data_IF_639464423671
#
_entry.id   IF_639464423671
#
_cell.length_a   1.000
_cell.length_b   1.000
_cell.length_c   1.000
_cell.angle_alpha   90.00
_cell.angle_beta   90.00
_cell.angle_gamma   90.00
#
_symmetry.space_group_name_H-M   'P 1'
#
loop_
_entity.id
_entity.type
_entity.pdbx_description
1 polymer ?
#
# COMPACT_ATOMS: atom_id res chain seq x y z
N UNK A 1 -4.79 8.66 42.52
CA UNK A 1 -5.03 9.10 41.10
C UNK A 1 -4.65 10.61 40.53
N UNK A 2 -3.82 10.30 39.50
CA UNK A 2 -3.32 11.76 39.22
C UNK A 2 -4.00 12.33 38.31
N UNK A 3 -4.73 13.83 38.39
CA UNK A 3 -5.39 14.56 37.95
C UNK A 3 -5.05 14.28 36.20
N UNK A 4 -3.51 14.07 35.66
CA UNK A 4 -3.58 13.30 33.84
C UNK A 4 -4.53 12.59 34.04
N UNK A 5 -4.42 11.22 34.61
CA UNK A 5 -5.37 10.18 35.06
C UNK A 5 -7.00 10.31 35.00
N UNK A 6 -6.88 11.23 35.55
CA UNK A 6 -8.18 11.72 35.43
C UNK A 6 -9.25 12.33 34.15
N UNK A 7 -8.47 13.43 34.09
CA UNK A 7 -8.60 14.15 32.17
C UNK A 7 -8.53 12.71 31.39
N UNK A 8 -7.48 11.90 31.13
CA UNK A 8 -7.42 11.06 30.38
C UNK A 8 -8.86 9.69 30.58
N UNK A 9 -9.17 9.82 31.37
CA UNK A 9 -10.43 8.91 31.93
C UNK A 9 -11.65 9.11 31.52
N UNK A 10 -11.94 10.65 31.58
CA UNK A 10 -12.49 11.31 31.33
C UNK A 10 -13.09 11.63 29.93
N UNK A 11 -12.00 12.12 29.44
CA UNK A 11 -11.63 12.12 27.86
C UNK A 11 -11.76 10.60 27.26
N UNK A 12 -11.71 9.23 27.52
CA UNK A 12 -11.87 8.23 27.11
C UNK A 12 -13.10 7.72 27.42
N UNK A 13 -14.07 7.87 28.24
CA UNK A 13 -15.19 7.71 28.46
C UNK A 13 -16.63 8.63 27.59
N UNK A 14 -16.26 9.80 27.32
CA UNK A 14 -17.16 10.69 26.24
C UNK A 14 -16.83 10.57 25.11
N UNK A 15 -15.49 10.08 24.81
CA UNK A 15 -15.24 9.41 23.36
C UNK A 15 -16.07 8.22 22.73
N UNK A 16 -15.94 7.50 23.67
CA UNK A 16 -16.45 6.07 23.57
C UNK A 16 -17.92 6.25 23.63
N UNK A 17 -18.51 6.85 24.65
CA UNK A 17 -19.93 6.90 24.56
C UNK A 17 -20.90 7.80 22.88
N UNK A 18 -20.10 8.65 22.82
CA UNK A 18 -20.44 9.09 21.40
C UNK A 18 -20.07 8.08 20.21
N UNK A 19 -19.05 7.50 20.44
CA UNK A 19 -19.00 6.42 18.99
C UNK A 19 -19.53 5.59 19.53
N UNK A 20 -20.09 4.90 20.73
CA UNK A 20 -20.80 3.98 20.78
C UNK A 20 -22.38 4.32 20.06
N UNK A 21 -22.87 4.86 20.09
CA UNK A 21 -24.32 5.70 20.30
C UNK A 21 -24.37 6.14 18.40
N UNK A 22 -23.18 7.01 18.12
CA UNK A 22 -22.98 6.84 16.42
C UNK A 22 -23.01 5.47 15.58
N UNK A 23 -22.73 4.71 16.27
CA UNK A 23 -22.45 3.65 15.89
C UNK A 23 -23.49 2.34 15.65
N UNK A 24 -23.98 2.27 16.96
CA UNK A 24 -25.51 1.71 17.02
C UNK A 24 -26.41 2.07 15.85
N UNK A 25 -26.75 3.99 16.13
CA UNK A 25 -27.75 4.67 14.93
C UNK A 25 -27.17 4.00 13.77
N UNK A 26 -25.89 4.16 12.95
CA UNK A 26 -25.97 3.80 11.97
C UNK A 26 -25.89 2.60 11.33
N UNK A 27 -25.58 1.59 12.14
CA UNK A 27 -25.23 -0.03 12.11
C UNK A 27 -26.65 -0.65 12.69
N UNK A 28 -27.20 -0.19 13.53
CA UNK A 28 -27.86 -1.04 14.07
C UNK A 28 -27.05 -1.95 15.19
N UNK A 29 -25.79 -2.07 15.97
CA UNK A 29 -25.18 -2.60 16.40
C UNK A 29 -25.66 -2.59 17.91
N UNK A 30 -25.47 -3.72 18.41
CA UNK A 30 -25.76 -3.25 19.83
C UNK A 30 -24.50 -2.44 20.68
N UNK A 31 -24.91 -1.47 21.28
CA UNK A 31 -24.29 -0.48 22.03
C UNK A 31 -23.28 -0.91 22.85
N UNK A 32 -23.84 -1.62 23.39
CA UNK A 32 -22.54 -2.29 25.09
C UNK A 32 -21.35 -3.22 23.87
N UNK A 33 -22.21 -4.35 22.95
CA UNK A 33 -20.58 -4.31 22.21
C UNK A 33 -19.81 -3.54 21.13
N UNK A 34 -20.48 -2.57 20.90
CA UNK A 34 -19.55 -1.77 20.41
C UNK A 34 -18.80 -0.84 21.52
N UNK A 35 -19.45 -0.29 23.06
CA UNK A 35 -18.04 0.05 23.83
C UNK A 35 -17.23 -0.40 24.32
N UNK A 36 -17.20 -2.07 24.55
CA UNK A 36 -16.35 -2.98 24.78
C UNK A 36 -15.14 -2.98 23.64
N UNK A 37 -16.04 -3.11 22.50
CA UNK A 37 -14.39 -3.32 21.17
C UNK A 37 -13.91 -1.80 21.00
N UNK A 38 -14.36 -0.38 21.06
CA UNK A 38 -14.05 0.79 21.41
C UNK A 38 -12.92 0.75 22.56
N UNK A 39 -13.44 0.09 23.69
CA UNK A 39 -12.38 0.24 25.13
C UNK A 39 -11.20 -0.62 25.08
N UNK A 40 -11.89 -1.91 24.63
CA UNK A 40 -10.38 -2.97 24.29
C UNK A 40 -9.30 -1.92 23.22
N UNK A 41 -9.63 -1.83 22.01
CA UNK A 41 -8.56 -0.74 21.19
C UNK A 41 -8.00 -0.11 21.38
N UNK A 42 -9.00 0.99 22.37
CA UNK A 42 -8.11 2.45 23.12
C UNK A 42 -7.23 1.81 24.08
N UNK A 43 -7.48 0.97 24.84
CA UNK A 43 -6.92 -0.06 26.05
C UNK A 43 -6.14 -0.18 26.16
N UNK A 44 -5.22 -1.11 24.61
CA UNK A 44 -4.50 -1.85 24.23
C UNK A 44 -3.11 -0.66 23.74
N UNK A 45 -3.53 0.75 23.94
CA UNK A 45 -2.19 1.28 23.45
C UNK A 45 -1.72 2.10 24.56
N UNK A 46 -1.54 1.34 25.83
CA UNK A 46 -0.57 2.01 27.39
C UNK A 46 -0.26 0.97 27.76
N UNK A 47 0.61 -0.31 26.74
CA UNK A 47 1.27 -1.37 27.35
C UNK A 47 2.67 -1.00 26.73
N UNK A 48 3.58 -0.62 27.54
CA UNK A 48 5.14 -0.46 27.69
C UNK A 48 5.34 -2.08 26.83
N UNK A 49 6.20 -2.02 25.65
CA UNK A 49 6.90 -3.10 25.27
C UNK A 49 7.93 -3.74 26.81
N UNK A 50 7.26 -5.25 26.54
CA UNK A 50 7.84 -6.13 27.11
C UNK A 50 8.61 -7.28 26.74
N UNK A 51 9.58 -7.90 26.39
CA UNK A 51 10.47 -8.44 25.23
C UNK A 51 9.74 -9.69 25.75
N UNK A 52 9.64 -10.21 24.21
CA UNK A 52 9.29 -11.78 23.54
C UNK A 52 10.05 -12.63 24.04
N UNK A 53 9.95 -13.88 25.85
CA UNK A 53 10.28 -14.87 25.65
C UNK A 53 10.38 -15.65 24.65
N UNK A 54 11.54 -16.11 23.91
CA UNK A 54 11.90 -17.10 23.36
C UNK A 54 11.66 -17.95 24.06
N UNK A 55 11.02 -19.25 23.26
CA UNK A 55 11.25 -20.65 23.87
C UNK A 55 12.74 -21.03 23.71
N UNK A 56 12.94 -21.54 24.91
CA UNK A 56 14.25 -22.88 24.96
C UNK A 56 14.09 -24.06 23.90
N UNK A 57 15.19 -24.20 23.01
CA UNK A 57 15.18 -25.66 22.35
C UNK A 57 16.94 -25.89 22.46
N UNK A 58 17.35 -26.68 23.48
CA UNK A 58 18.27 -27.87 23.00
C UNK A 58 19.45 -27.01 22.46
N UNK A 59 20.73 -27.19 22.97
CA UNK A 59 21.82 -27.05 22.62
C UNK A 59 22.29 -28.08 21.27
N UNK A 60 22.98 -28.48 20.01
CA UNK A 60 23.89 -28.99 19.91
C UNK A 60 24.80 -28.43 18.68
N UNK A 61 25.90 -28.57 19.24
CA UNK A 61 27.16 -29.05 18.60
C UNK A 61 27.54 -27.67 17.72
N UNK A 62 28.73 -26.85 17.91
CA UNK A 62 30.17 -26.29 17.13
C UNK A 62 30.43 -27.31 16.46
N UNK A 63 30.78 -26.85 14.91
CA UNK A 63 31.24 -27.41 14.54
C UNK A 63 32.52 -26.47 13.61
N UNK A 64 34.09 -27.23 13.76
CA UNK A 64 35.20 -26.59 13.41
C UNK A 64 34.86 -26.05 12.22
N UNK A 65 35.80 -24.37 12.13
CA UNK A 65 35.86 -23.40 10.79
C UNK A 65 36.62 -24.82 9.62
N UNK A 66 35.87 -25.17 8.55
CA UNK A 66 36.46 -25.84 7.69
C UNK A 66 36.80 -25.08 6.65
N UNK A 67 38.00 -24.39 6.43
CA UNK A 67 38.74 -23.81 5.45
C UNK A 67 38.08 -24.55 3.93
N UNK A 68 37.51 -23.70 2.99
CA UNK A 68 36.61 -24.16 2.19
C UNK A 68 37.03 -22.99 0.98
N UNK A 69 37.70 -23.68 -0.36
CA UNK A 69 38.02 -22.83 -1.34
C UNK A 69 38.00 -21.62 -1.56
N UNK A 70 38.29 -20.07 -1.86
CA UNK A 70 38.46 -19.02 -2.84
C UNK A 70 37.23 -19.29 -4.05
N UNK A 71 36.60 -20.26 -3.94
CA UNK A 71 35.88 -19.80 -5.10
C UNK A 71 34.51 -19.39 -4.75
N UNK A 72 34.38 -17.52 -5.07
CA UNK A 72 33.49 -16.82 -5.41
C UNK A 72 32.18 -16.90 -4.23
N UNK A 73 31.81 -16.51 -3.05
CA UNK A 73 31.31 -16.02 -2.46
C UNK A 73 30.42 -15.06 -2.84
N UNK A 74 29.29 -15.60 -3.54
CA UNK A 74 28.22 -14.90 -4.20
C UNK A 74 27.11 -14.36 -2.84
N UNK A 75 26.78 -13.00 -3.53
CA UNK A 75 25.72 -12.61 -2.30
C UNK A 75 24.41 -13.26 -3.46
N UNK A 76 23.66 -13.01 -2.39
CA UNK A 76 21.93 -12.93 -2.45
C UNK A 76 21.13 -11.79 -3.38
N UNK A 77 21.52 -11.70 -5.05
CA UNK A 77 21.00 -10.33 -5.74
C UNK A 77 19.13 -10.42 -5.42
N UNK A 78 18.81 -10.87 -4.66
CA UNK A 78 17.28 -10.55 -4.21
C UNK A 78 17.53 -9.08 -3.84
N UNK A 79 16.48 -8.24 -4.01
CA UNK A 79 16.05 -7.12 -3.47
C UNK A 79 14.78 -7.47 -2.59
N UNK A 80 14.67 -6.71 -1.50
CA UNK A 80 13.40 -6.63 -0.99
C UNK A 80 12.55 -5.91 -0.96
N UNK A 81 11.29 -6.35 -1.01
CA UNK A 81 9.93 -5.25 -1.61
C UNK A 81 8.95 -4.66 -0.36
N UNK A 82 9.13 -5.13 0.64
CA UNK A 82 8.66 -5.14 1.81
C UNK A 82 9.23 -4.75 3.10
N UNK A 83 8.18 -3.97 4.35
CA UNK A 83 9.12 -3.80 5.13
C UNK A 83 10.09 -2.62 5.43
N UNK A 84 10.73 -2.33 6.60
CA UNK A 84 11.99 -1.22 6.68
C UNK A 84 12.99 -1.64 6.37
N UNK A 85 12.88 -2.88 5.34
CA UNK A 85 14.33 -3.19 4.76
C UNK A 85 13.81 -3.04 3.27
N UNK A 86 12.79 -2.24 2.75
CA UNK A 86 12.63 -2.38 1.16
C UNK A 86 13.09 -1.53 0.50
N UNK A 87 13.66 -1.92 -0.49
CA UNK A 87 15.01 -1.60 -1.71
C UNK A 87 15.92 -1.85 -1.38
N UNK A 88 16.36 -2.73 -0.03
CA UNK A 88 17.80 -3.35 0.26
C UNK A 88 17.71 -4.58 -0.45
N UNK A 89 19.67 -4.95 -0.72
CA UNK A 89 19.69 -6.54 -1.57
C UNK A 89 19.50 -7.21 0.06
N UNK A 90 19.24 -8.76 -0.36
CA UNK A 90 19.07 -9.58 1.00
C UNK A 90 20.55 -9.89 1.38
N UNK A 91 21.52 -9.64 0.41
CA UNK A 91 23.10 -9.77 1.06
C UNK A 91 23.38 -11.10 1.42
N UNK A 92 22.52 -12.06 1.74
CA UNK A 92 22.88 -13.31 2.39
C UNK A 92 23.92 -14.50 1.33
N UNK A 93 24.60 -14.79 2.40
CA UNK A 93 25.77 -15.54 1.31
C UNK A 93 25.09 -16.82 0.94
N UNK A 94 25.46 -17.08 -0.70
CA UNK A 94 24.83 -18.36 -1.23
C UNK A 94 25.44 -19.50 -1.18
N UNK A 95 25.86 -20.83 -0.85
CA UNK A 95 26.77 -21.47 -1.10
C UNK A 95 26.42 -22.31 -2.21
N UNK A 96 27.09 -22.01 -3.26
CA UNK A 96 26.90 -23.05 -4.78
C UNK A 96 26.50 -22.23 -5.59
N UNK A 97 26.05 -22.88 -6.53
CA UNK A 97 25.85 -22.37 -8.09
C UNK A 97 24.41 -21.63 -8.30
N UNK A 98 24.30 -20.26 -7.31
CA UNK A 98 23.15 -19.56 -8.11
C UNK A 98 23.27 -18.22 -7.63
N UNK A 99 22.01 -17.41 -7.75
CA UNK A 99 22.16 -16.23 -7.50
C UNK A 99 20.74 -15.58 -6.43
N UNK A 100 20.20 -16.74 -5.79
CA UNK A 100 19.18 -16.89 -5.14
C UNK A 100 19.91 -17.59 -3.72
N UNK A 101 19.28 -16.70 -2.52
CA UNK A 101 19.38 -17.63 -1.49
C UNK A 101 18.43 -18.61 -1.55
N UNK A 102 18.34 -19.59 -0.53
CA UNK A 102 17.28 -20.72 -0.56
C UNK A 102 15.81 -19.95 0.05
N UNK A 103 15.45 -18.73 0.64
CA UNK A 103 14.37 -17.69 0.85
C UNK A 103 13.82 -17.59 -0.34
N UNK A 104 14.68 -17.23 -1.29
CA UNK A 104 14.72 -16.36 -2.71
C UNK A 104 14.52 -17.06 -3.45
N UNK A 105 15.07 -18.62 -3.74
CA UNK A 105 15.54 -19.32 -5.15
C UNK A 105 13.82 -19.95 -5.73
N UNK A 106 12.82 -19.77 -4.92
CA UNK A 106 11.36 -19.72 -6.03
C UNK A 106 10.48 -18.82 -5.89
N UNK A 107 10.93 -18.00 -5.33
CA UNK A 107 10.15 -16.60 -5.80
C UNK A 107 10.78 -15.83 -6.79
N UNK A 108 9.52 -16.63 -8.13
CA UNK A 108 9.75 -16.08 -9.45
C UNK A 108 10.12 -14.52 -9.38
N UNK A 109 11.05 -14.46 -9.99
CA UNK A 109 12.01 -13.28 -9.92
C UNK A 109 11.29 -12.67 -11.09
N UNK A 110 10.59 -11.37 -9.84
CA UNK A 110 9.80 -10.00 -10.48
C UNK A 110 10.76 -9.40 -10.66
N UNK A 111 10.95 -9.67 -11.76
CA UNK A 111 11.86 -8.49 -13.44
C UNK A 111 10.74 -7.39 -12.78
N UNK A 112 11.51 -6.79 -12.43
CA UNK A 112 10.89 -5.29 -12.14
C UNK A 112 11.02 -4.67 -13.63
N UNK A 113 9.90 -4.66 -14.25
CA UNK A 113 9.44 -3.95 -14.71
C UNK A 113 9.43 -2.91 -14.84
N UNK A 114 10.69 -1.90 -15.41
CA UNK A 114 10.81 -0.39 -15.64
C UNK A 114 10.02 0.57 -15.01
N UNK A 115 10.28 1.07 -13.51
CA UNK A 115 9.27 2.20 -12.90
C UNK A 115 9.03 2.85 -14.31
N UNK A 116 8.02 3.32 -15.07
CA UNK A 116 7.54 3.64 -15.17
C UNK A 116 7.06 4.86 -14.33
N UNK A 117 7.35 6.34 -14.91
CA UNK A 117 7.58 7.26 -13.67
C UNK A 117 6.45 7.87 -13.28
N UNK A 118 6.03 7.18 -11.91
CA UNK A 118 4.94 7.79 -11.44
C UNK A 118 5.29 9.52 -11.13
N UNK A 119 4.61 10.16 -12.43
CA UNK A 119 4.77 11.63 -12.10
C UNK A 119 3.71 11.75 -10.69
N UNK A 120 3.49 12.26 -9.77
CA UNK A 120 3.03 12.10 -8.46
C UNK A 120 1.83 13.29 -8.05
N UNK A 121 0.93 13.19 -9.07
CA UNK A 121 -0.10 14.08 -8.84
C UNK A 121 -1.21 12.98 -8.31
N UNK A 122 -1.54 13.08 -6.78
CA UNK A 122 -2.20 12.73 -5.57
C UNK A 122 -3.77 12.92 -6.36
N UNK A 123 -4.31 12.74 -8.14
CA UNK A 123 -5.41 12.54 -8.72
C UNK A 123 -6.08 11.53 -7.84
N UNK A 124 -7.35 11.76 -6.62
CA UNK A 124 -7.88 10.45 -6.84
C UNK A 124 -8.61 10.39 -7.51
N UNK A 125 -9.03 8.79 -7.89
CA UNK A 125 -9.45 7.84 -9.20
C UNK A 125 -10.69 7.11 -8.59
N UNK A 126 -12.12 6.86 -9.57
CA UNK A 126 -13.09 6.64 -8.92
C UNK A 126 -13.70 5.69 -9.92
N UNK A 127 -14.26 4.34 -9.53
CA UNK A 127 -14.38 3.63 -10.70
C UNK A 127 -16.25 4.46 -11.08
N UNK A 128 -16.70 5.22 -12.40
CA UNK A 128 -17.55 4.91 -12.59
C UNK A 128 -18.58 3.85 -13.27
N UNK A 129 -19.46 3.31 -11.98
CA UNK A 129 -20.23 2.25 -12.30
C UNK A 129 -21.01 2.17 -13.63
N UNK A 130 -21.77 3.32 -14.16
CA UNK A 130 -22.77 3.54 -15.51
C UNK A 130 -22.17 3.12 -16.47
N UNK A 131 -20.82 4.36 -16.73
CA UNK A 131 -20.30 4.28 -17.84
C UNK A 131 -18.79 3.09 -17.83
N UNK A 132 -18.87 2.21 -16.58
CA UNK A 132 -17.79 1.07 -16.79
C UNK A 132 -16.35 1.67 -16.92
N UNK A 133 -15.61 3.39 -16.59
CA UNK A 133 -14.64 3.52 -16.63
C UNK A 133 -14.30 4.36 -15.57
N UNK A 134 -12.85 4.47 -15.66
CA UNK A 134 -12.15 5.30 -14.27
C UNK A 134 -12.06 6.44 -14.52
N UNK A 135 -12.51 7.86 -13.39
CA UNK A 135 -12.43 8.84 -13.84
C UNK A 135 -11.23 9.61 -12.62
N UNK A 136 -11.67 10.95 -13.07
CA UNK A 136 -10.49 11.74 -12.02
C UNK A 136 -11.44 11.91 -10.53
N UNK A 137 -11.31 11.82 -9.67
CA UNK A 137 -12.47 12.94 -8.46
C UNK A 137 -12.96 13.77 -8.51
N UNK A 138 -14.17 14.10 -9.18
CA UNK A 138 -14.57 16.12 -8.94
C UNK A 138 -14.40 16.30 -10.43
N UNK A 139 -13.98 15.43 -11.28
CA UNK A 139 -14.09 15.74 -12.86
C UNK A 139 -14.93 14.78 -13.46
N UNK A 140 -14.62 15.27 -14.55
CA UNK A 140 -15.59 14.41 -15.92
C UNK A 140 -13.98 13.25 -17.40
N UNK A 141 -13.30 13.83 -16.41
CA UNK A 141 -11.69 13.09 -17.12
C UNK A 141 -11.64 11.65 -16.74
N UNK A 142 -11.79 10.93 -18.14
CA UNK A 142 -11.51 9.37 -18.35
C UNK A 142 -10.18 9.41 -18.31
N UNK A 143 -9.43 8.32 -17.53
CA UNK A 143 -8.43 7.95 -17.35
C UNK A 143 -8.16 6.03 -18.00
N UNK A 144 -7.22 5.96 -18.26
CA UNK A 144 -7.31 3.67 -19.01
C UNK A 144 -7.53 3.65 -18.09
N UNK A 145 -6.74 3.50 -16.66
CA UNK A 145 -6.70 2.83 -15.23
C UNK A 145 -6.11 3.54 -14.26
N UNK A 146 -6.68 3.03 -12.69
CA UNK A 146 -5.97 3.70 -11.47
C UNK A 146 -4.16 3.72 -11.31
N UNK A 147 -3.84 2.79 -12.22
CA UNK A 147 -1.94 2.79 -12.32
C UNK A 147 -1.65 3.83 -13.35
N UNK A 148 -2.65 3.42 -14.23
CA UNK A 148 -2.23 4.25 -15.18
C UNK A 148 -2.65 5.74 -15.80
N UNK A 149 -2.57 6.94 -15.24
CA UNK A 149 -3.47 8.08 -14.89
C UNK A 149 -3.64 8.61 -16.14
N UNK A 150 -3.04 8.18 -17.53
CA UNK A 150 -3.61 9.17 -18.66
C UNK A 150 -5.02 9.30 -19.40
N UNK A 151 -5.36 10.35 -19.14
CA UNK A 151 -6.57 10.83 -19.73
C UNK A 151 -6.75 10.29 -21.43
N UNK A 152 -7.83 9.52 -21.24
CA UNK A 152 -8.40 9.17 -22.65
C UNK A 152 -9.45 10.03 -23.63
N UNK A 153 -10.01 10.21 -22.44
CA UNK A 153 -11.58 11.04 -22.86
C UNK A 153 -12.52 11.45 -22.08
N UNK A 154 -13.55 12.39 -21.51
CA UNK A 154 -14.35 12.49 -21.26
C UNK A 154 -15.62 12.32 -20.74
N UNK A 155 -16.48 12.09 -19.86
CA UNK A 155 -17.89 11.58 -19.95
C UNK A 155 -18.45 12.71 -20.41
N UNK A 156 -19.63 12.17 -21.43
CA UNK A 156 -20.72 13.10 -21.76
C UNK A 156 -21.71 12.38 -21.52
N UNK A 157 -22.72 11.81 -20.22
CA UNK A 157 -24.13 11.04 -20.37
C UNK A 157 -23.47 10.08 -19.51
N UNK A 158 -23.70 9.00 -20.99
CA UNK A 158 -23.45 7.35 -20.52
C UNK A 158 -21.64 6.87 -21.61
N UNK A 159 -20.93 7.98 -22.45
CA UNK A 159 -20.36 7.71 -23.13
C UNK A 159 -19.10 8.27 -23.02
N UNK A 160 -18.34 7.70 -23.69
CA UNK A 160 -16.83 8.24 -23.08
C UNK A 160 -16.70 9.34 -24.78
N UNK A 161 -16.37 10.66 -24.72
CA UNK A 161 -16.33 11.34 -25.99
C UNK A 161 -14.19 11.87 -26.03
N UNK A 162 -13.94 11.71 -27.12
CA UNK A 162 -13.08 12.43 -27.51
C UNK A 162 -12.74 13.84 -26.17
N UNK A 163 -11.66 14.43 -26.42
CA UNK A 163 -11.31 15.93 -25.37
C UNK A 163 -11.34 16.92 -26.67
N UNK A 164 -12.33 17.82 -26.19
CA UNK A 164 -12.15 19.32 -26.93
C UNK A 164 -11.09 20.14 -26.55
N UNK A 165 -10.68 20.90 -27.57
CA UNK A 165 -9.21 21.53 -27.11
C UNK A 165 -9.33 22.15 -25.76
N UNK A 166 -10.24 22.70 -25.36
CA UNK A 166 -10.99 23.55 -23.89
C UNK A 166 -10.19 22.46 -23.14
N UNK A 167 -10.86 21.37 -23.31
CA UNK A 167 -10.94 20.50 -21.88
C UNK A 167 -9.14 19.75 -22.11
N UNK A 168 -8.49 19.45 -23.18
CA UNK A 168 -6.98 19.64 -23.39
C UNK A 168 -6.02 20.14 -22.71
N UNK A 169 -6.21 21.71 -22.69
CA UNK A 169 -6.10 22.65 -22.15
C UNK A 169 -6.00 22.53 -20.50
N UNK A 170 -7.51 22.15 -20.02
CA UNK A 170 -7.58 21.96 -18.37
C UNK A 170 -6.69 20.44 -17.86
N UNK A 171 -6.67 19.60 -18.56
CA UNK A 171 -5.81 18.47 -18.38
C UNK A 171 -4.34 18.79 -18.06
N UNK A 172 -3.66 19.54 -19.37
CA UNK A 172 -2.34 20.12 -19.38
C UNK A 172 -2.16 20.46 -17.68
N UNK A 173 -3.10 22.03 -17.75
CA UNK A 173 -2.98 22.81 -16.44
C UNK A 173 -2.82 21.99 -15.06
N UNK A 174 -3.90 20.60 -14.85
CA UNK A 174 -3.30 19.32 -13.93
C UNK A 174 -2.10 18.57 -13.94
N UNK A 175 -1.36 18.87 -15.16
CA UNK A 175 0.15 18.24 -15.38
C UNK A 175 0.20 16.93 -15.77
N UNK A 176 -1.41 15.98 -16.02
CA UNK A 176 -1.66 14.66 -16.58
C UNK A 176 -1.44 14.24 -17.70
N UNK A 177 -0.58 13.71 -17.71
CA UNK A 177 -0.39 13.18 -19.31
C UNK A 177 -1.87 12.49 -20.18
N UNK A 178 -1.94 12.67 -21.71
CA UNK A 178 -2.97 12.50 -22.20
C UNK A 178 -2.35 11.39 -23.52
N UNK A 179 -3.83 10.82 -23.73
CA UNK A 179 -3.17 9.85 -25.02
C UNK A 179 -3.89 10.49 -26.34
N UNK A 180 -2.69 11.28 -26.92
CA UNK A 180 -3.22 11.68 -28.28
C UNK A 180 -3.32 10.24 -29.50
N UNK A 181 -4.43 10.09 -29.72
CA UNK A 181 -5.06 9.29 -30.68
C UNK A 181 -5.03 9.94 -32.11
N UNK A 182 -3.93 9.73 -31.98
CA UNK A 182 -3.67 10.37 -33.74
C UNK A 182 -4.24 9.36 -34.92
N UNK A 183 -5.77 9.66 -34.93
CA UNK A 183 -6.86 9.38 -35.85
C UNK A 183 -5.93 9.53 -37.21
N UNK A 184 -5.04 8.45 -37.88
CA UNK A 184 -4.59 8.21 -39.56
C UNK A 184 -5.31 8.37 -40.11
N UNK A 185 -6.22 9.47 -40.80
CA UNK A 185 -6.81 9.18 -41.69
C UNK A 185 -6.21 8.96 -43.04
N UNK A 186 -6.38 7.39 -43.17
CA UNK A 186 -5.98 7.35 -44.63
C UNK A 186 -6.97 7.86 -45.59
N UNK A 187 -6.57 8.88 -46.59
CA UNK A 187 -7.17 9.62 -47.57
C UNK A 187 -7.64 8.18 -48.94
#
# INVERSE_FOLDING_TARGET
MSLIEQVTQTIIHALTSDLSEFLSDRFGLDSNEVSDAVRDYLGYNSTPASPIKKPVRASKKSSPPIKAASSGIKTCQFRITRGTKEGQMCGTTIRGSGDFCSKHKNRKTIQTKSKKTSIGNDTNITRNAKAKCWVISGTLFVVKSPRNKTVIGKIAGTKVVSLTDTDKKKVQALKIPIEDTEEEIDE
#
